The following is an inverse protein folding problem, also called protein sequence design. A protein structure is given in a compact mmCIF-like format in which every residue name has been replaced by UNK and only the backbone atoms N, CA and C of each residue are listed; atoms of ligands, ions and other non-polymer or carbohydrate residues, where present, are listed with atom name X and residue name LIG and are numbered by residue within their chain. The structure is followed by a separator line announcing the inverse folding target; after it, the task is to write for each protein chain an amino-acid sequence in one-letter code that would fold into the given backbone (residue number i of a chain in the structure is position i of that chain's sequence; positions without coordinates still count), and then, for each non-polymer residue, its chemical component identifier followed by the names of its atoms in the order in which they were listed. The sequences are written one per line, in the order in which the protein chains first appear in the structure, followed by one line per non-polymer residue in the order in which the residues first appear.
data_IF_994750877974
#
_entry.id   IF_994750877974
#
_cell.length_a   1.000
_cell.length_b   1.000
_cell.length_c   1.000
_cell.angle_alpha   90.00
_cell.angle_beta   90.00
_cell.angle_gamma   90.00
#
_symmetry.space_group_name_H-M   'P 1'
#
loop_
_entity.id
_entity.type
_entity.pdbx_description
1 polymer ?
#
# COMPACT_ATOMS: atom_id res chain seq x y z
N UNK A 1 45.61 8.27 51.83
CA UNK A 1 45.89 6.98 51.60
C UNK A 1 43.70 6.23 51.29
N UNK A 2 43.24 7.08 49.73
CA UNK A 2 42.48 5.61 49.82
C UNK A 2 41.98 5.14 47.44
N UNK A 3 42.78 3.66 48.13
CA UNK A 3 42.22 3.24 47.20
C UNK A 3 41.24 2.79 46.60
N UNK A 4 40.50 3.33 45.52
CA UNK A 4 39.22 3.39 44.71
C UNK A 4 39.33 1.40 44.08
N UNK A 5 38.60 0.65 44.51
CA UNK A 5 38.69 -0.87 44.00
C UNK A 5 37.85 -0.81 42.98
N UNK A 6 38.42 -1.35 41.83
CA UNK A 6 38.04 -1.48 40.13
C UNK A 6 36.82 -2.62 40.40
N UNK A 7 35.54 -2.38 40.06
CA UNK A 7 34.49 -3.59 39.75
C UNK A 7 35.42 -4.43 38.65
N UNK A 8 35.50 -5.38 38.97
CA UNK A 8 35.92 -6.27 37.99
C UNK A 8 34.42 -7.06 37.20
N UNK A 9 35.07 -7.26 35.78
CA UNK A 9 34.13 -7.43 34.98
C UNK A 9 33.32 -8.62 34.72
N UNK A 10 32.00 -9.26 35.04
CA UNK A 10 30.96 -9.41 34.87
C UNK A 10 31.16 -10.39 34.03
N UNK A 11 31.68 -11.83 34.14
CA UNK A 11 32.05 -13.13 33.68
C UNK A 11 30.73 -14.00 33.16
N UNK A 12 30.48 -13.66 32.15
CA UNK A 12 29.13 -14.09 31.68
C UNK A 12 29.74 -15.52 31.14
N UNK A 13 29.48 -16.59 32.03
CA UNK A 13 29.88 -18.07 31.44
C UNK A 13 28.70 -18.55 30.28
N UNK A 14 29.06 -18.81 29.32
CA UNK A 14 28.23 -19.96 28.24
C UNK A 14 27.32 -20.72 29.02
N UNK A 15 26.23 -20.66 28.24
CA UNK A 15 25.61 -21.81 28.72
C UNK A 15 25.99 -23.50 28.64
N UNK A 16 25.84 -24.37 29.76
CA UNK A 16 26.74 -25.41 29.10
C UNK A 16 25.84 -25.95 28.04
N UNK A 17 24.81 -26.32 27.95
CA UNK A 17 23.88 -27.09 27.18
C UNK A 17 24.08 -26.29 25.53
N UNK A 18 24.81 -25.04 25.25
CA UNK A 18 24.94 -24.64 24.18
C UNK A 18 26.12 -25.60 23.48
N UNK A 19 27.05 -26.08 24.45
CA UNK A 19 28.62 -27.19 23.75
C UNK A 19 28.33 -27.96 23.22
N UNK A 20 27.09 -28.58 23.86
CA UNK A 20 27.00 -29.90 24.11
C UNK A 20 25.80 -30.55 22.64
N UNK A 21 25.02 -29.53 22.07
CA UNK A 21 23.93 -29.62 21.14
C UNK A 21 23.78 -28.96 20.00
N UNK A 22 24.61 -27.82 20.25
CA UNK A 22 24.74 -27.08 19.39
C UNK A 22 23.75 -25.82 19.27
N UNK A 23 24.03 -24.63 19.29
CA UNK A 23 22.01 -23.99 18.54
C UNK A 23 21.71 -24.31 18.09
N UNK A 24 20.43 -24.92 19.00
CA UNK A 24 19.01 -25.64 18.33
C UNK A 24 19.05 -26.50 16.78
N UNK A 25 18.92 -27.72 17.57
CA UNK A 25 18.85 -28.77 16.39
C UNK A 25 17.49 -28.63 15.34
N UNK A 26 16.69 -28.44 15.57
CA UNK A 26 15.84 -27.61 14.79
C UNK A 26 15.94 -26.34 13.89
N UNK A 27 16.74 -26.75 12.99
CA UNK A 27 16.83 -25.14 12.15
C UNK A 27 15.56 -24.98 12.26
N UNK A 28 14.73 -23.51 12.61
CA UNK A 28 13.66 -22.71 12.54
C UNK A 28 13.28 -22.76 10.84
N UNK A 29 12.72 -23.42 10.01
CA UNK A 29 12.06 -22.17 8.55
C UNK A 29 12.43 -21.14 8.67
N UNK A 30 13.18 -20.59 8.63
CA UNK A 30 13.25 -19.21 8.28
C UNK A 30 11.51 -18.37 7.59
N UNK A 31 10.43 -18.50 8.64
CA UNK A 31 9.27 -18.06 8.54
C UNK A 31 9.34 -16.30 7.76
N UNK A 32 8.91 -15.96 6.97
CA UNK A 32 8.65 -14.57 6.53
C UNK A 32 9.69 -14.75 5.26
N UNK A 33 9.50 -13.48 4.59
CA UNK A 33 9.84 -12.85 3.47
C UNK A 33 11.30 -12.90 3.30
N UNK A 34 12.34 -13.10 4.68
CA UNK A 34 13.68 -13.52 4.17
C UNK A 34 13.86 -14.38 4.48
N UNK A 35 13.60 -15.41 5.03
CA UNK A 35 13.15 -17.01 4.57
C UNK A 35 12.90 -17.23 3.17
N UNK A 36 11.75 -16.39 2.66
CA UNK A 36 11.87 -16.80 1.19
C UNK A 36 12.84 -16.22 0.47
N UNK A 37 13.65 -15.43 0.14
CA UNK A 37 14.72 -14.63 -0.12
C UNK A 37 15.68 -15.92 0.38
N UNK A 38 16.16 -16.35 1.10
CA UNK A 38 16.88 -17.41 1.86
C UNK A 38 16.87 -18.92 0.15
N UNK A 39 15.54 -19.13 0.20
CA UNK A 39 15.32 -20.04 -0.83
C UNK A 39 15.28 -19.76 -2.51
N UNK A 40 15.16 -18.71 -2.72
CA UNK A 40 15.53 -18.31 -3.73
C UNK A 40 17.08 -18.16 -4.12
N UNK A 41 17.74 -17.36 -3.20
CA UNK A 41 19.29 -16.90 -3.30
C UNK A 41 19.46 -18.87 -3.47
N UNK A 42 19.35 -19.57 -2.92
CA UNK A 42 19.61 -21.35 -2.42
C UNK A 42 19.13 -22.05 -3.57
N UNK A 43 18.51 -22.16 -4.09
CA UNK A 43 17.84 -22.41 -5.74
C UNK A 43 18.43 -21.67 -6.97
N UNK A 44 18.98 -20.57 -6.59
CA UNK A 44 19.83 -19.61 -7.85
C UNK A 44 21.11 -20.62 -8.02
N UNK A 45 21.38 -20.66 -6.75
CA UNK A 45 23.18 -20.88 -6.30
C UNK A 45 23.22 -22.23 -6.72
N UNK A 46 21.86 -23.50 -6.78
CA UNK A 46 21.77 -24.90 -7.15
C UNK A 46 21.81 -24.56 -8.32
N UNK A 47 21.36 -24.05 -9.21
CA UNK A 47 21.11 -24.08 -10.44
C UNK A 47 22.58 -23.60 -11.50
N UNK A 48 23.54 -22.78 -10.73
CA UNK A 48 24.67 -22.39 -10.83
C UNK A 48 25.78 -23.76 -10.37
N UNK A 49 26.25 -24.14 -9.45
CA UNK A 49 26.61 -25.16 -9.54
C UNK A 49 26.61 -26.42 -9.83
N UNK A 50 25.42 -27.01 -10.18
CA UNK A 50 24.79 -28.51 -10.79
C UNK A 50 24.72 -28.34 -12.36
N UNK A 51 26.51 -28.40 -13.06
CA UNK A 51 26.09 -27.98 -14.38
C UNK A 51 25.81 -29.89 -15.17
N UNK A 52 25.74 -30.69 -14.16
CA UNK A 52 25.39 -32.50 -14.85
C UNK A 52 23.50 -32.44 -14.50
N UNK A 53 22.61 -31.31 -14.26
CA UNK A 53 21.93 -31.56 -13.75
C UNK A 53 20.02 -31.91 -15.47
N UNK A 54 19.67 -32.61 -14.90
CA UNK A 54 18.34 -33.20 -16.10
C UNK A 54 17.76 -31.91 -16.13
N UNK A 55 17.38 -31.45 -17.63
CA UNK A 55 16.24 -29.95 -18.19
C UNK A 55 15.05 -30.27 -17.20
N UNK A 56 14.76 -31.29 -16.92
CA UNK A 56 13.56 -31.31 -16.18
C UNK A 56 13.39 -30.72 -14.96
N UNK A 57 14.76 -31.28 -14.21
CA UNK A 57 14.94 -30.86 -12.82
C UNK A 57 15.50 -29.17 -12.76
N UNK A 58 16.04 -28.65 -13.92
CA UNK A 58 16.58 -27.50 -13.89
C UNK A 58 14.90 -26.98 -14.47
N UNK A 59 13.86 -26.87 -15.21
CA UNK A 59 12.57 -26.38 -14.95
C UNK A 59 11.42 -26.54 -14.10
N UNK A 60 11.32 -27.37 -13.15
CA UNK A 60 11.61 -27.24 -12.04
C UNK A 60 12.01 -26.13 -10.88
N UNK A 61 13.41 -26.12 -10.94
CA UNK A 61 13.95 -25.32 -9.69
C UNK A 61 13.47 -23.77 -10.92
N UNK A 62 13.36 -23.97 -11.66
CA UNK A 62 13.05 -22.02 -12.23
C UNK A 62 11.71 -21.57 -12.07
N UNK A 63 11.37 -22.80 -11.88
CA UNK A 63 9.43 -22.78 -11.64
C UNK A 63 9.13 -22.33 -10.62
N UNK A 64 9.64 -22.75 -9.52
CA UNK A 64 9.85 -22.98 -8.15
C UNK A 64 10.41 -21.57 -7.55
N UNK A 65 11.82 -20.80 -8.67
CA UNK A 65 12.44 -19.77 -8.05
C UNK A 65 10.84 -18.80 -8.37
N UNK A 66 10.81 -18.54 -9.96
CA UNK A 66 9.30 -17.88 -10.09
C UNK A 66 8.27 -17.66 -9.12
N UNK A 67 7.65 -18.86 -8.97
CA UNK A 67 6.80 -18.64 -7.77
C UNK A 67 6.96 -18.05 -6.84
N UNK A 68 8.29 -18.16 -6.18
CA UNK A 68 8.99 -17.68 -4.91
C UNK A 68 9.47 -16.25 -4.92
N UNK A 69 9.55 -15.77 -6.11
CA UNK A 69 9.55 -14.36 -6.33
C UNK A 69 8.05 -13.94 -6.26
N UNK A 70 7.14 -14.24 -7.04
CA UNK A 70 5.76 -13.69 -6.66
C UNK A 70 5.54 -13.72 -5.57
N UNK A 71 5.36 -14.70 -4.57
CA UNK A 71 5.03 -14.40 -3.29
C UNK A 71 5.94 -13.52 -2.63
N UNK A 72 6.96 -13.22 -2.88
CA UNK A 72 8.26 -12.16 -2.07
C UNK A 72 7.93 -10.65 -2.72
N UNK A 73 6.80 -10.53 -3.79
CA UNK A 73 6.42 -9.43 -4.55
C UNK A 73 5.16 -8.78 -3.98
N UNK A 74 4.10 -10.43 -3.85
CA UNK A 74 2.56 -9.98 -3.11
C UNK A 74 2.96 -9.37 -1.63
N UNK A 75 4.32 -9.58 -0.74
CA UNK A 75 4.41 -9.87 0.33
C UNK A 75 4.32 -7.92 0.68
N UNK A 76 5.46 -7.60 -0.29
CA UNK A 76 6.25 -6.18 -0.49
C UNK A 76 4.83 -5.61 -0.73
N UNK A 77 3.96 -5.59 -1.51
CA UNK A 77 2.65 -4.93 -2.30
C UNK A 77 1.86 -4.78 -0.74
N UNK A 78 1.34 -6.05 0.22
CA UNK A 78 0.82 -6.21 1.27
C UNK A 78 1.48 -5.20 2.31
N UNK A 79 2.69 -5.47 2.11
CA UNK A 79 3.01 -4.29 3.27
C UNK A 79 3.13 -2.58 2.76
N UNK A 80 3.29 -2.42 1.86
CA UNK A 80 2.82 -1.16 1.55
C UNK A 80 1.57 -0.89 1.59
N UNK A 81 0.72 -1.74 1.34
CA UNK A 81 -0.28 -1.50 1.44
C UNK A 81 -1.40 -1.18 2.94
N UNK A 82 -0.44 -2.39 4.35
CA UNK A 82 -0.74 -2.20 5.52
C UNK A 82 0.09 -0.26 5.93
N UNK A 83 0.78 -0.57 5.33
CA UNK A 83 1.66 1.28 5.70
C UNK A 83 0.60 2.20 5.07
N UNK A 84 0.17 2.31 3.69
CA UNK A 84 -0.71 3.27 3.42
C UNK A 84 -2.27 3.51 4.60
N UNK A 85 -2.80 2.45 4.65
CA UNK A 85 -3.49 1.66 5.83
C UNK A 85 -3.50 2.60 7.14
N UNK A 86 -2.59 2.51 7.93
CA UNK A 86 -1.88 2.94 8.52
C UNK A 86 -1.90 4.24 8.60
N UNK A 87 -1.05 4.65 7.73
CA UNK A 87 -1.10 6.25 7.29
C UNK A 87 -2.57 7.18 7.33
N UNK A 88 -3.29 6.55 6.96
CA UNK A 88 -4.38 7.43 6.37
C UNK A 88 -5.53 6.52 6.87
N UNK A 89 -5.39 5.93 8.34
CA UNK A 89 -6.43 5.12 9.02
C UNK A 89 -7.49 6.60 9.83
N UNK A 90 -6.75 7.23 10.10
CA UNK A 90 -7.01 8.43 10.68
C UNK A 90 -7.95 9.45 10.44
N UNK A 91 -6.97 10.10 8.96
CA UNK A 91 -7.47 10.84 7.93
C UNK A 91 -9.18 10.27 7.45
N UNK A 92 -8.87 8.97 7.29
CA UNK A 92 -10.06 8.75 6.95
C UNK A 92 -11.53 8.72 7.53
N UNK A 93 -10.88 8.47 8.70
CA UNK A 93 -12.05 8.16 9.96
C UNK A 93 -12.46 9.59 10.42
N UNK A 94 -12.00 10.57 10.63
CA UNK A 94 -12.38 11.65 10.47
C UNK A 94 -13.23 12.46 9.37
N UNK A 95 -12.67 12.21 8.50
CA UNK A 95 -13.82 12.13 7.12
C UNK A 95 -15.06 11.76 6.78
N UNK A 96 -14.87 10.47 7.37
CA UNK A 96 -16.07 9.25 7.45
C UNK A 96 -17.10 10.00 8.68
N UNK A 97 -16.65 10.29 9.97
CA UNK A 97 -16.84 10.94 10.72
C UNK A 97 -18.04 12.28 10.47
N UNK A 98 -17.60 12.73 9.45
CA UNK A 98 -17.52 14.17 8.86
C UNK A 98 -19.06 14.18 8.28
N UNK A 99 -18.80 13.43 6.96
CA UNK A 99 -19.69 12.84 6.19
C UNK A 99 -21.16 11.99 6.79
N UNK A 100 -21.08 11.10 7.52
CA UNK A 100 -21.64 10.33 8.37
C UNK A 100 -22.67 11.31 9.03
N UNK A 101 -22.63 12.53 9.92
CA UNK A 101 -22.86 13.33 10.26
C UNK A 101 -23.85 14.16 9.52
N UNK A 102 -23.01 14.76 8.16
CA UNK A 102 -23.52 15.52 7.37
C UNK A 102 -24.98 14.27 6.34
N UNK A 103 -24.83 12.91 6.56
CA UNK A 103 -25.73 12.62 6.25
C UNK A 103 -26.91 12.33 6.91
N UNK A 104 -26.78 12.17 8.38
CA UNK A 104 -27.87 12.10 9.35
C UNK A 104 -28.63 13.59 9.67
N UNK A 105 -27.43 14.74 9.35
CA UNK A 105 -28.63 16.24 9.63
C UNK A 105 -29.41 16.00 8.30
N UNK A 106 -29.02 15.83 7.11
CA UNK A 106 -29.69 16.00 6.03
C UNK A 106 -30.76 15.10 5.72
N UNK A 107 -30.69 13.91 6.26
CA UNK A 107 -32.07 12.39 6.44
C UNK A 107 -33.09 13.62 7.44
N UNK A 108 -32.47 13.99 8.11
CA UNK A 108 -33.72 14.69 9.38
C UNK A 108 -34.19 15.55 8.90
N UNK A 109 -33.48 17.17 8.34
CA UNK A 109 -33.94 18.15 6.98
C UNK A 109 -35.22 17.56 6.64
N UNK A 110 -34.91 16.13 5.64
CA UNK A 110 -35.62 15.78 4.57
C UNK A 110 -36.72 15.13 4.91
N UNK A 111 -36.75 14.40 6.20
CA UNK A 111 -37.58 13.76 7.30
C UNK A 111 -38.88 14.93 7.96
N UNK A 112 -38.05 16.05 7.93
CA UNK A 112 -39.33 17.20 8.41
C UNK A 112 -39.81 17.82 7.57
N UNK A 113 -39.29 18.16 5.95
CA UNK A 113 -40.08 18.76 4.86
C UNK A 113 -40.87 17.78 4.04
N UNK A 114 -42.05 18.60 3.45
CA UNK A 114 -42.84 17.99 2.74
C UNK A 114 -42.42 17.94 1.00
N UNK A 115 -42.28 16.95 0.42
CA UNK A 115 -41.68 16.12 -0.81
C UNK A 115 -42.26 17.22 -2.07
N UNK A 116 -43.11 18.44 -1.62
CA UNK A 116 -43.31 19.51 -2.52
C UNK A 116 -42.81 20.82 -1.96
N UNK A 117 -41.74 20.58 -1.12
CA UNK A 117 -41.31 21.95 -0.82
C UNK A 117 -40.10 22.53 -1.37
N UNK A 118 -39.82 23.77 -2.04
CA UNK A 118 -39.10 24.82 -2.70
C UNK A 118 -37.35 23.91 -1.73
N UNK A 119 -36.37 23.20 -2.33
CA UNK A 119 -35.40 22.91 -1.96
C UNK A 119 -35.54 21.75 -1.60
N UNK A 120 -36.38 20.92 -1.55
CA UNK A 120 -36.29 19.38 -1.13
C UNK A 120 -35.37 18.54 -1.86
N UNK A 121 -35.33 18.61 -3.86
CA UNK A 121 -34.51 18.32 -4.38
C UNK A 121 -33.11 18.20 -4.37
N UNK A 122 -33.15 19.62 -3.85
CA UNK A 122 -31.50 20.09 -3.81
C UNK A 122 -31.24 19.52 -2.42
N UNK A 123 -31.67 19.18 -1.12
CA UNK A 123 -31.40 18.52 -0.45
C UNK A 123 -31.20 17.19 -0.48
N UNK A 124 -31.93 16.71 -1.27
CA UNK A 124 -31.72 14.75 -1.77
C UNK A 124 -30.66 15.00 -2.78
N UNK A 125 -30.67 15.69 -3.62
CA UNK A 125 -29.13 15.90 -4.47
C UNK A 125 -27.85 16.18 -3.66
N UNK A 126 -27.78 16.46 -2.78
CA UNK A 126 -27.08 17.02 -1.80
C UNK A 126 -26.60 15.52 -0.66
N UNK A 127 -27.98 14.81 -0.26
CA UNK A 127 -27.50 13.66 0.67
C UNK A 127 -27.03 12.53 -0.46
N UNK A 128 -27.45 12.37 -2.17
CA UNK A 128 -26.74 11.48 -2.66
C UNK A 128 -25.15 11.69 -2.77
N UNK A 129 -24.86 13.31 -3.29
CA UNK A 129 -23.52 13.41 -3.13
C UNK A 129 -22.70 12.66 -1.67
N UNK A 130 -23.28 12.71 -0.59
CA UNK A 130 -22.54 12.85 0.82
C UNK A 130 -22.63 11.26 0.79
N UNK A 131 -23.37 10.27 0.52
CA UNK A 131 -23.81 9.23 0.20
C UNK A 131 -22.62 8.54 -0.90
N UNK A 132 -22.50 8.97 -1.68
CA UNK A 132 -21.06 8.82 -2.98
C UNK A 132 -19.87 9.04 -2.41
N UNK A 133 -19.70 10.33 -1.27
CA UNK A 133 -18.67 10.81 -0.78
C UNK A 133 -18.03 9.97 0.22
N UNK A 134 -19.22 9.13 1.09
CA UNK A 134 -18.94 7.81 1.82
C UNK A 134 -18.34 6.77 1.78
N UNK A 135 -18.97 6.39 0.08
CA UNK A 135 -18.59 5.66 -0.88
C UNK A 135 -17.01 5.73 -0.73
N UNK A 136 -16.59 6.95 -1.46
CA UNK A 136 -15.41 7.20 -2.10
C UNK A 136 -13.93 7.00 -0.35
N UNK A 137 -14.61 7.16 0.67
CA UNK A 137 -13.63 7.14 1.78
C UNK A 137 -13.54 5.44 2.21
N UNK A 138 -14.64 4.85 2.53
CA UNK A 138 -14.88 3.52 2.29
C UNK A 138 -14.25 2.38 1.62
N UNK A 139 -14.68 2.47 0.65
CA UNK A 139 -13.50 1.74 -0.91
C UNK A 139 -12.49 2.32 -1.42
N UNK A 140 -11.85 3.43 -0.97
CA UNK A 140 -10.94 4.01 -1.29
C UNK A 140 -9.76 3.12 -1.68
N UNK A 141 -9.09 3.04 -2.90
CA UNK A 141 -7.71 1.78 -3.18
C UNK A 141 -6.89 1.93 -2.42
N UNK A 142 -6.18 0.75 -1.91
CA UNK A 142 -5.30 0.51 -1.11
C UNK A 142 -3.93 0.40 -1.29
N UNK A 143 -3.50 0.36 -2.81
CA UNK A 143 -2.40 0.44 -3.38
C UNK A 143 -1.95 2.23 -3.29
N UNK A 144 -2.68 3.07 -3.34
CA UNK A 144 -2.52 4.29 -3.62
C UNK A 144 -2.55 5.57 -2.63
N UNK A 145 -2.19 6.29 -2.69
CA UNK A 145 -1.99 7.50 -1.39
C UNK A 145 -3.59 8.00 -1.21
N UNK A 146 -4.29 7.81 -0.09
CA UNK A 146 -5.20 8.53 0.19
C UNK A 146 -5.69 10.38 -0.47
N UNK A 147 -6.81 10.61 -1.41
CA UNK A 147 -6.83 11.90 -1.29
C UNK A 147 -8.03 12.37 -0.35
N UNK A 148 -7.60 13.60 0.59
CA UNK A 148 -8.61 14.07 1.09
C UNK A 148 -9.93 14.79 0.49
N UNK A 149 -11.13 14.41 0.74
CA UNK A 149 -12.29 15.07 0.17
C UNK A 149 -12.54 16.56 0.95
N UNK A 150 -12.13 16.60 2.41
CA UNK A 150 -12.28 17.72 2.72
C UNK A 150 -10.62 18.16 3.80
N UNK A 151 -9.44 18.46 3.04
CA UNK A 151 -8.59 19.17 3.62
C UNK A 151 -8.47 20.01 4.18
N UNK A 152 -7.99 20.33 5.52
CA UNK A 152 -8.06 20.66 6.41
C UNK A 152 -7.09 22.00 6.17
N UNK A 153 -7.61 23.69 6.46
CA UNK A 153 -6.65 24.94 6.39
C UNK A 153 -5.52 24.61 6.45
N UNK A 154 -5.13 23.94 7.50
CA UNK A 154 -3.71 23.54 7.76
C UNK A 154 -2.79 22.80 6.70
N UNK A 155 -3.49 21.57 6.38
CA UNK A 155 -2.50 20.87 5.69
C UNK A 155 -2.25 21.59 4.03
N UNK A 156 -3.26 22.78 3.64
CA UNK A 156 -3.07 23.30 2.28
C UNK A 156 -1.57 24.26 2.67
N UNK A 157 -1.62 24.82 3.93
CA UNK A 157 -0.41 25.72 4.31
C UNK A 157 1.01 24.96 3.92
N UNK A 158 0.81 23.74 4.72
CA UNK A 158 2.09 22.63 4.75
C UNK A 158 2.46 22.34 3.44
N UNK A 159 1.76 22.64 2.22
CA UNK A 159 1.54 21.81 0.86
C UNK A 159 2.62 23.30 0.46
N UNK A 160 2.32 24.66 0.35
CA UNK A 160 2.63 25.71 0.40
C UNK A 160 4.13 26.25 0.78
N UNK A 161 4.16 26.07 1.95
CA UNK A 161 5.11 26.46 2.86
C UNK A 161 6.79 25.28 2.84
N UNK A 162 6.97 24.18 2.48
CA UNK A 162 7.50 23.60 2.44
C UNK A 162 8.47 23.16 0.63
N UNK A 163 7.86 23.72 0.13
CA UNK A 163 8.27 23.38 -1.55
C UNK A 163 8.94 24.84 -1.97
N UNK A 164 10.07 24.53 -2.22
CA UNK A 164 10.66 25.30 -3.05
C UNK A 164 10.38 25.08 -4.61
N UNK A 165 9.11 25.02 -5.17
CA UNK A 165 8.79 24.63 -6.21
C UNK A 165 7.79 25.28 -7.12
N UNK A 166 8.19 25.57 -8.52
CA UNK A 166 7.33 26.51 -9.09
C UNK A 166 6.10 26.30 -9.15
N UNK A 167 5.22 27.89 -9.65
CA UNK A 167 3.69 27.33 -8.95
C UNK A 167 3.02 26.87 -10.12
N UNK A 168 4.26 26.67 -11.65
CA UNK A 168 3.89 25.90 -12.95
C UNK A 168 3.69 24.40 -12.49
N UNK A 169 4.65 23.64 -11.80
CA UNK A 169 4.62 22.88 -10.97
C UNK A 169 3.82 22.07 -10.00
N UNK A 170 3.21 22.83 -9.35
CA UNK A 170 2.23 22.83 -8.21
C UNK A 170 0.92 22.38 -9.17
N UNK A 171 0.53 23.89 -10.08
CA UNK A 171 -0.65 23.44 -10.78
C UNK A 171 -0.70 21.93 -11.62
N UNK A 172 0.65 21.59 -12.03
CA UNK A 172 0.70 20.24 -12.78
C UNK A 172 0.15 19.04 -11.25
N UNK A 173 0.72 19.09 -10.21
CA UNK A 173 0.77 18.14 -9.55
C UNK A 173 -0.66 18.12 -9.13
N UNK A 174 -2.02 19.29 -9.02
CA UNK A 174 -3.22 19.11 -8.55
C UNK A 174 -3.47 18.70 -9.58
N UNK A 175 -3.52 18.99 -10.43
CA UNK A 175 -3.99 18.62 -11.85
C UNK A 175 -3.99 16.56 -12.24
N UNK A 176 -2.75 16.24 -12.07
CA UNK A 176 -2.52 15.04 -11.30
C UNK A 176 -2.99 13.63 -10.76
N UNK A 177 -3.70 15.12 -10.00
CA UNK A 177 -4.20 14.70 -8.88
C UNK A 177 -5.94 14.19 -8.47
N UNK A 178 -6.63 15.60 -8.82
CA UNK A 178 -7.67 15.55 -9.39
C UNK A 178 -8.29 14.27 -10.45
N UNK A 179 -7.21 14.11 -11.54
CA UNK A 179 -7.42 12.97 -12.64
C UNK A 179 -7.49 11.73 -11.86
N UNK A 180 -6.70 11.71 -10.86
CA UNK A 180 -6.64 10.21 -10.37
C UNK A 180 -8.30 9.81 -9.64
N UNK A 181 -8.31 11.10 -8.93
CA UNK A 181 -9.56 11.48 -8.26
C UNK A 181 -10.58 10.91 -9.03
N UNK A 182 -10.97 11.70 -10.10
CA UNK A 182 -12.11 10.90 -10.92
C UNK A 182 -11.76 9.99 -11.42
N UNK A 183 -10.82 9.36 -11.72
CA UNK A 183 -10.77 7.68 -12.09
C UNK A 183 -11.31 6.51 -11.28
N UNK A 184 -10.76 7.07 -9.73
CA UNK A 184 -11.45 6.35 -8.73
C UNK A 184 -12.66 6.80 -8.48
N UNK A 185 -13.26 7.86 -8.30
CA UNK A 185 -14.80 8.04 -8.72
C UNK A 185 -15.74 7.19 -9.64
N UNK A 186 -15.12 6.84 -11.21
CA UNK A 186 -15.22 6.38 -11.86
C UNK A 186 -15.40 4.51 -11.64
N UNK A 187 -14.12 4.36 -11.25
CA UNK A 187 -14.52 2.48 -10.51
C UNK A 187 -15.82 2.58 -9.56
N UNK A 188 -15.63 2.98 -8.67
CA UNK A 188 -16.49 3.33 -7.58
C UNK A 188 -18.40 3.39 -8.18
N UNK A 189 -18.52 3.95 -9.15
CA UNK A 189 -19.80 4.25 -9.45
C UNK A 189 -20.20 3.11 -10.69
N UNK A 190 -19.11 2.69 -11.02
CA UNK A 190 -19.26 1.16 -11.93
C UNK A 190 -19.58 0.29 -11.08
N UNK A 191 -18.25 -0.18 -9.97
CA UNK A 191 -18.60 -0.75 -8.62
C UNK A 191 -19.60 -1.15 -7.97
N UNK A 192 -20.39 0.58 -7.49
CA UNK A 192 -21.84 0.64 -7.51
C UNK A 192 -22.93 -0.13 -8.29
N UNK A 193 -23.18 0.79 -9.25
CA UNK A 193 -23.75 0.40 -10.66
C UNK A 193 -24.26 -1.82 -10.75
N UNK A 194 -23.13 -2.04 -10.59
CA UNK A 194 -22.68 -3.44 -10.63
C UNK A 194 -23.09 -4.03 -9.11
N UNK A 195 -23.54 -3.55 -8.20
CA UNK A 195 -23.63 -3.97 -6.95
C UNK A 195 -22.58 -4.91 -6.62
N UNK A 196 -21.46 -4.69 -6.78
CA UNK A 196 -19.96 -5.24 -5.99
C UNK A 196 -19.68 -4.51 -5.07
N UNK A 197 -20.27 -3.32 -4.67
CA UNK A 197 -19.73 -2.84 -3.02
C UNK A 197 -20.32 -3.44 -1.84
N UNK A 198 -19.68 -4.48 -1.62
CA UNK A 198 -19.75 -5.68 -0.56
C UNK A 198 -18.58 -5.69 0.84
N UNK A 199 -18.75 -6.02 2.05
CA UNK A 199 -17.87 -5.88 2.64
C UNK A 199 -17.23 -7.29 2.37
N UNK A 200 -16.17 -6.77 2.21
CA UNK A 200 -15.06 -7.63 1.56
C UNK A 200 -14.28 -6.61 0.42
N UNK A 201 -15.42 -5.87 -0.39
CA UNK A 201 -14.39 -5.46 -1.53
C UNK A 201 -13.39 -4.53 -1.58
N UNK A 202 -12.33 -4.75 -2.30
CA UNK A 202 -11.06 -3.93 -2.15
C UNK A 202 -11.00 -3.62 -3.80
N UNK A 203 -10.60 -2.00 -4.03
CA UNK A 203 -10.26 -1.53 -4.69
C UNK A 203 -8.62 -1.61 -5.08
N UNK A 204 -8.10 -1.51 -6.12
CA UNK A 204 -7.00 -1.91 -6.49
C UNK A 204 -6.63 -0.72 -7.71
N UNK A 205 -5.76 0.50 -7.73
CA UNK A 205 -5.39 1.08 -9.20
C UNK A 205 -4.41 0.31 -10.22
N UNK A 206 -3.57 0.01 -9.74
CA UNK A 206 -2.52 -0.78 -10.23
C UNK A 206 -3.03 -1.87 -10.23
N UNK A 207 -2.65 -2.67 -11.97
CA UNK A 207 -3.43 -3.94 -12.00
C UNK A 207 -1.75 -5.04 -11.81
N UNK A 208 -1.99 -6.01 -11.70
CA UNK A 208 -0.53 -7.15 -11.91
C UNK A 208 -0.41 -6.57 -13.04
N UNK A 209 -0.21 -6.18 -14.35
CA UNK A 209 0.19 -6.11 -15.62
C UNK A 209 0.79 -5.25 -15.46
N UNK A 210 0.23 -4.06 -15.49
CA UNK A 210 1.11 -2.96 -15.19
C UNK A 210 2.32 -3.04 -15.10
N UNK A 211 3.13 -3.87 -14.09
CA UNK A 211 4.29 -3.93 -13.92
C UNK A 211 5.51 -4.68 -14.50
N UNK A 212 5.05 -5.16 -15.85
CA UNK A 212 5.46 -5.72 -16.79
C UNK A 212 5.93 -5.16 -18.10
N UNK A 213 4.71 -4.14 -18.13
CA UNK A 213 4.67 -2.88 -19.08
C UNK A 213 5.72 -2.00 -18.87
N UNK A 214 5.68 -1.09 -17.63
CA UNK A 214 6.86 -0.54 -17.04
C UNK A 214 8.53 -0.85 -16.97
N UNK A 215 8.51 -2.42 -16.34
CA UNK A 215 9.92 -2.77 -16.46
C UNK A 215 10.27 -2.69 -18.56
N UNK A 216 9.58 -3.03 -19.11
CA UNK A 216 10.27 -3.69 -20.99
C UNK A 216 9.91 -1.64 -20.51
N UNK A 217 9.25 -0.85 -20.60
CA UNK A 217 9.72 0.65 -20.58
C UNK A 217 11.18 1.23 -20.22
N UNK A 218 11.11 0.93 -18.98
CA UNK A 218 12.64 1.54 -18.19
C UNK A 218 13.46 0.70 -19.40
N UNK A 219 13.69 -0.61 -19.60
CA UNK A 219 14.79 -1.21 -19.91
C UNK A 219 14.68 -0.90 -21.79
N UNK A 220 13.83 -0.15 -22.31
CA UNK A 220 14.04 0.20 -23.68
C UNK A 220 14.94 1.63 -23.41
N UNK A 221 14.20 2.57 -22.52
CA UNK A 221 14.84 4.22 -22.22
C UNK A 221 16.57 3.69 -22.07
N UNK A 222 16.73 2.84 -21.27
CA UNK A 222 17.97 2.04 -21.23
C UNK A 222 18.98 1.64 -22.10
N UNK A 223 18.68 1.04 -22.84
CA UNK A 223 18.52 0.21 -23.69
C UNK A 223 19.33 1.22 -25.46
N UNK A 224 18.76 2.69 -25.33
CA UNK A 224 18.94 3.79 -26.27
C UNK A 224 19.47 4.69 -25.87
N UNK A 225 20.12 5.09 -24.43
CA UNK A 225 20.92 5.57 -23.95
C UNK A 225 22.13 5.10 -24.10
N UNK A 226 22.25 3.72 -23.72
CA UNK A 226 23.78 3.27 -23.79
C UNK A 226 24.35 3.32 -25.70
N UNK A 227 23.58 3.18 -26.67
CA UNK A 227 23.90 3.44 -27.74
C UNK A 227 24.43 4.83 -28.14
N UNK A 228 24.38 5.71 -27.27
CA UNK A 228 24.39 7.09 -27.95
C UNK A 228 25.60 7.66 -27.60
N UNK A 229 26.56 7.06 -27.10
CA UNK A 229 28.59 7.52 -26.19
C UNK A 229 29.42 6.86 -27.13
#
# INVERSE_FOLDING_TARGET
MEEKKRKTKNQYKPNPLAKKYGHSVHKKQATGVNGVNKKIRDLQRLLKKQTGMNAQKKQEITRQIESLELQVEEHKQREKEQELAKKYQYVKFVEQKKTTKRITKLQKQLGLMAKQDDGYEELERQLEEFQFNLLYIKYYPVDVKYISLYPSESNEKESESESKISPKDIAKGKEKTERLRLQIAEKLRNAQENGLLKDGFVLRMKQKQDKEDHNEEQDEEEQDEFFME
#
